data_IF_287918866050
#
_entry.id   IF_287918866050
#
_cell.length_a   1.000
_cell.length_b   1.000
_cell.length_c   1.000
_cell.angle_alpha   90.00
_cell.angle_beta   90.00
_cell.angle_gamma   90.00
#
_symmetry.space_group_name_H-M   'P 1'
#
loop_
_entity.id
_entity.type
_entity.pdbx_description
1 polymer ?
#
# COMPACT_ATOMS: atom_id res chain seq x y z
N UNK A 1 -2.86 -0.86 15.45
CA UNK A 1 -1.91 -2.12 14.72
C UNK A 1 -0.67 -0.90 13.90
N UNK A 2 -0.05 -1.36 13.31
CA UNK A 2 0.79 -0.32 12.32
C UNK A 2 1.43 -0.82 11.02
N UNK A 3 1.61 -0.33 9.84
CA UNK A 3 2.26 -1.22 8.52
C UNK A 3 2.94 0.49 7.92
N UNK A 4 3.76 0.28 6.64
CA UNK A 4 4.79 1.72 6.07
C UNK A 4 4.14 1.18 4.92
N UNK A 5 4.34 2.57 4.29
CA UNK A 5 4.29 3.28 2.34
C UNK A 5 5.04 3.87 2.45
N UNK A 6 5.89 3.80 1.04
CA UNK A 6 6.23 4.93 0.25
C UNK A 6 5.26 5.76 -0.61
N UNK A 7 6.34 6.86 -1.49
CA UNK A 7 5.50 7.60 -2.74
C UNK A 7 5.46 6.81 -3.71
N UNK A 8 4.31 6.89 -4.56
CA UNK A 8 4.40 6.60 -5.98
C UNK A 8 4.91 7.65 -6.86
N UNK A 9 5.31 7.54 -7.90
CA UNK A 9 6.32 8.51 -9.03
C UNK A 9 5.78 8.52 -10.01
N UNK A 10 5.18 7.33 -10.58
CA UNK A 10 4.39 7.40 -11.66
C UNK A 10 3.31 6.57 -11.89
N UNK A 11 2.86 7.07 -13.05
CA UNK A 11 1.13 7.26 -13.36
C UNK A 11 0.82 5.45 -13.57
N UNK A 12 1.62 4.67 -14.18
CA UNK A 12 1.55 3.39 -13.84
C UNK A 12 1.51 2.12 -13.09
N UNK A 13 2.23 2.64 -11.70
CA UNK A 13 1.95 2.39 -10.57
C UNK A 13 0.99 2.53 -9.89
N UNK A 14 0.68 4.19 -10.02
CA UNK A 14 -1.29 4.67 -9.51
C UNK A 14 -1.96 3.51 -9.97
N UNK A 15 -2.21 3.11 -11.22
CA UNK A 15 -2.96 2.52 -11.67
C UNK A 15 -3.18 1.06 -12.19
N UNK A 16 -1.55 0.98 -11.35
CA UNK A 16 -1.80 -1.06 -10.92
C UNK A 16 -2.42 -0.85 -10.40
N UNK A 17 -3.28 -1.70 -10.48
CA UNK A 17 -3.83 -3.09 -9.06
C UNK A 17 -3.29 -3.83 -8.16
N UNK A 18 -2.17 -4.26 -8.71
CA UNK A 18 -1.15 -5.02 -7.79
C UNK A 18 -0.32 -4.22 -6.89
N UNK A 19 -0.19 -2.77 -7.16
CA UNK A 19 0.46 -1.91 -6.04
C UNK A 19 -0.54 -0.98 -5.40
N UNK A 20 -0.75 -1.58 -4.06
CA UNK A 20 -1.87 -1.11 -2.67
C UNK A 20 -2.11 0.33 -2.46
N UNK A 21 -2.86 1.16 -2.82
CA UNK A 21 -2.92 2.38 -2.67
C UNK A 21 -3.46 2.75 -0.99
N UNK A 22 -2.75 3.36 0.14
CA UNK A 22 -3.36 3.79 1.19
C UNK A 22 -3.52 5.25 0.90
N UNK A 23 -4.41 5.97 1.67
CA UNK A 23 -5.08 6.94 2.01
C UNK A 23 -4.64 7.50 3.41
N UNK A 24 -4.13 8.74 3.52
CA UNK A 24 -3.70 8.80 5.39
C UNK A 24 -4.40 9.78 5.50
N UNK A 25 -5.30 9.76 7.17
CA UNK A 25 -5.27 11.02 7.78
C UNK A 25 -4.01 12.23 8.06
N UNK A 26 -4.24 13.11 8.84
CA UNK A 26 -3.19 14.45 9.30
C UNK A 26 -2.26 13.78 10.59
N UNK A 27 -3.17 12.51 11.04
CA UNK A 27 -1.84 11.67 12.27
C UNK A 27 -1.21 10.86 11.60
N UNK A 28 -1.41 10.57 10.36
CA UNK A 28 -0.80 9.27 9.67
C UNK A 28 -1.46 7.80 10.11
N UNK A 29 -2.59 8.21 10.30
CA UNK A 29 -3.65 6.85 10.48
C UNK A 29 -4.07 6.48 8.71
N UNK A 30 -4.31 5.31 8.51
CA UNK A 30 -4.87 5.38 7.31
C UNK A 30 -6.43 5.20 7.84
N UNK A 31 -6.82 6.13 6.57
CA UNK A 31 -8.48 6.17 6.06
C UNK A 31 -8.88 5.37 5.33
N UNK A 32 -8.26 4.36 4.16
CA UNK A 32 -8.45 3.33 3.46
C UNK A 32 -6.98 2.82 2.87
N UNK A 33 -7.47 1.55 2.63
CA UNK A 33 -6.64 0.75 1.49
C UNK A 33 -7.17 0.50 0.12
N UNK A 34 -6.53 0.49 -0.69
CA UNK A 34 -7.75 -0.12 -1.79
C UNK A 34 -6.59 -0.40 -3.34
N UNK A 35 -7.29 -1.24 -4.20
CA UNK A 35 -6.65 -1.54 -5.41
C UNK A 35 -6.83 -0.42 -6.45
N UNK A 36 -8.02 0.34 -6.04
CA UNK A 36 -8.33 1.38 -7.00
C UNK A 36 -7.20 2.78 -6.70
N UNK A 37 -7.13 3.28 -8.14
CA UNK A 37 -6.45 4.56 -7.78
C UNK A 37 -7.18 6.02 -6.76
N UNK A 38 -6.44 5.73 -5.59
CA UNK A 38 -6.78 6.83 -4.53
C UNK A 38 -5.83 7.45 -3.93
N UNK A 39 -5.80 8.90 -3.37
CA UNK A 39 -7.00 9.66 -3.91
C UNK A 39 -7.11 9.95 -5.14
N UNK A 40 -8.22 10.56 -5.62
CA UNK A 40 -8.14 10.43 -6.98
C UNK A 40 -8.36 12.01 -7.50
N UNK A 41 -7.01 12.53 -8.10
CA UNK A 41 -7.18 13.81 -9.01
C UNK A 41 -7.85 14.00 -9.75
N UNK A 42 -9.18 14.63 -9.52
CA UNK A 42 -10.30 14.78 -10.23
C UNK A 42 -10.24 15.84 -11.19
N UNK A 43 -9.28 16.76 -11.20
CA UNK A 43 -9.22 17.57 -12.46
C UNK A 43 -8.02 17.70 -13.33
N UNK A 44 -6.86 17.27 -12.89
CA UNK A 44 -5.50 16.40 -13.28
C UNK A 44 -6.26 15.30 -14.35
N UNK A 45 -6.72 14.87 -13.81
CA UNK A 45 -7.34 13.19 -14.72
C UNK A 45 -8.31 13.65 -15.85
N UNK A 46 -9.03 14.65 -15.89
CA UNK A 46 -10.33 15.09 -16.56
C UNK A 46 -9.33 15.68 -18.01
N UNK A 47 -8.20 16.14 -17.28
CA UNK A 47 -6.88 16.74 -18.92
C UNK A 47 -5.91 15.85 -19.34
N UNK A 48 -5.50 14.57 -18.46
CA UNK A 48 -5.06 13.72 -19.10
C UNK A 48 -4.19 12.83 -17.89
N UNK A 49 -4.19 10.97 -18.41
CA UNK A 49 -3.81 10.20 -17.28
C UNK A 49 -2.81 9.64 -17.46
N UNK A 50 -1.62 10.41 -18.13
CA UNK A 50 -0.47 10.06 -19.02
C UNK A 50 0.76 10.46 -17.70
N UNK A 51 0.31 11.27 -17.02
CA UNK A 51 1.23 11.61 -15.63
C UNK A 51 0.43 11.73 -14.70
N UNK A 52 1.07 12.02 -13.18
CA UNK A 52 0.66 12.80 -12.09
C UNK A 52 0.96 14.04 -12.13
N UNK A 53 -0.39 14.55 -10.89
CA UNK A 53 -0.12 16.22 -10.95
C UNK A 53 1.15 16.46 -9.92
N UNK A 54 1.72 17.46 -10.60
CA UNK A 54 2.23 18.08 -9.56
C UNK A 54 2.14 18.12 -8.43
N UNK A 55 3.32 17.89 -7.11
CA UNK A 55 2.82 18.02 -5.99
C UNK A 55 1.66 16.84 -5.34
N UNK A 56 1.18 15.86 -6.28
CA UNK A 56 0.52 14.61 -5.90
C UNK A 56 1.54 13.89 -5.29
N UNK A 57 1.48 13.32 -4.17
CA UNK A 57 2.27 12.17 -3.24
C UNK A 57 1.58 10.88 -3.18
N UNK A 58 0.77 10.05 -3.85
CA UNK A 58 -0.29 9.01 -3.68
C UNK A 58 1.15 8.29 -3.04
N UNK A 59 0.28 7.08 -2.65
CA UNK A 59 1.22 6.32 -1.11
C UNK A 59 0.66 4.89 -1.47
N UNK A 60 1.91 4.14 -2.08
CA UNK A 60 2.18 2.71 -1.96
C UNK A 60 2.34 1.80 -0.72
N UNK A 61 1.29 1.35 -0.30
CA UNK A 61 1.49 0.42 0.88
C UNK A 61 2.12 -0.72 0.64
N UNK A 62 2.84 -0.96 1.54
CA UNK A 62 3.79 -2.05 1.93
C UNK A 62 3.54 -3.21 2.93
N UNK A 63 3.39 -4.78 2.64
CA UNK A 63 3.38 -5.65 3.18
C UNK A 63 3.69 -6.29 4.58
N UNK A 64 4.67 -4.71 5.18
CA UNK A 64 5.21 -4.89 6.44
C UNK A 64 4.25 -4.38 7.84
N UNK A 65 3.88 -5.49 8.78
CA UNK A 65 3.05 -4.88 9.38
C UNK A 65 3.38 -5.24 11.23
N UNK A 66 3.40 -3.79 11.91
CA UNK A 66 3.68 -4.36 13.45
C UNK A 66 1.84 -4.39 14.44
N UNK A 67 1.95 -5.54 15.24
CA UNK A 67 0.80 -6.03 15.70
C UNK A 67 1.18 -5.92 17.54
N UNK A 68 0.45 -5.59 18.19
CA UNK A 68 0.38 -5.68 19.46
C UNK A 68 -0.29 -7.04 19.47
N UNK A 69 -0.22 -8.26 20.94
CA UNK A 69 0.11 -9.27 20.61
C UNK A 69 -1.35 -9.16 20.70
N UNK A 70 -2.02 -8.58 21.93
CA UNK A 70 -3.67 -8.70 21.91
C UNK A 70 -4.52 -8.47 20.84
N UNK A 71 -4.09 -8.16 20.16
CA UNK A 71 -5.08 -7.92 18.51
C UNK A 71 -4.74 -9.09 17.84
N UNK A 72 -3.52 -9.60 17.55
CA UNK A 72 -3.15 -11.02 16.71
C UNK A 72 -3.74 -11.90 17.28
N UNK A 73 -4.49 -11.87 18.85
CA UNK A 73 -5.61 -12.86 19.43
C UNK A 73 -7.25 -12.51 19.06
N UNK A 74 -7.30 -11.49 18.67
CA UNK A 74 -8.38 -10.87 18.52
C UNK A 74 -8.67 -10.92 16.72
N UNK A 75 -8.05 -10.34 16.47
CA UNK A 75 -7.88 -10.42 14.99
C UNK A 75 -8.64 -11.53 13.86
N UNK A 76 -7.97 -12.65 14.34
CA UNK A 76 -8.64 -13.70 13.20
C UNK A 76 -10.18 -14.40 14.03
N UNK A 77 -10.26 -13.92 14.93
CA UNK A 77 -11.47 -14.25 15.22
C UNK A 77 -12.81 -13.02 14.68
N UNK A 78 -12.63 -12.28 14.03
CA UNK A 78 -13.53 -11.17 13.41
C UNK A 78 -13.65 -12.05 12.26
N UNK A 79 -15.28 -11.76 11.79
CA UNK A 79 -15.59 -12.30 10.51
C UNK A 79 -15.06 -11.57 9.41
N UNK A 80 -14.75 -12.51 8.24
CA UNK A 80 -14.40 -11.64 7.16
C UNK A 80 -15.07 -10.23 6.33
N UNK A 81 -14.51 -9.08 6.34
CA UNK A 81 -15.27 -8.22 5.61
C UNK A 81 -15.70 -8.35 4.43
N UNK A 82 -17.28 -7.44 4.24
CA UNK A 82 -17.09 -7.75 2.78
C UNK A 82 -16.50 -6.79 1.59
N UNK A 83 -15.65 -5.47 2.35
CA UNK A 83 -14.43 -4.85 1.70
C UNK A 83 -13.51 -5.51 1.53
N UNK A 84 -12.90 -6.10 2.58
CA UNK A 84 -11.47 -7.34 1.95
C UNK A 84 -11.71 -8.38 1.57
N UNK A 85 -12.71 -8.96 1.22
CA UNK A 85 -13.16 -9.91 0.06
C UNK A 85 -13.77 -9.04 -1.27
N UNK A 86 -13.58 -8.04 -1.15
CA UNK A 86 -13.70 -7.21 -3.03
C UNK A 86 -12.54 -6.38 -3.21
N UNK A 87 -11.88 -6.03 -2.30
CA UNK A 87 -10.26 -5.50 -2.92
C UNK A 87 -9.42 -6.72 -2.18
N UNK A 88 -9.18 -7.96 -1.85
CA UNK A 88 -8.56 -9.21 -1.42
C UNK A 88 -7.24 -8.42 -0.68
N UNK A 89 -7.64 -7.94 0.25
CA UNK A 89 -6.90 -7.07 1.20
C UNK A 89 -6.74 -6.64 2.62
N UNK A 90 -6.45 -7.93 3.58
CA UNK A 90 -6.68 -8.40 4.43
C UNK A 90 -6.82 -7.30 5.75
N UNK A 91 -6.28 -6.30 5.71
CA UNK A 91 -6.09 -5.21 6.71
C UNK A 91 -7.34 -4.53 6.43
N UNK A 92 -8.12 -4.58 5.67
CA UNK A 92 -9.18 -3.57 5.63
C UNK A 92 -10.19 -4.65 6.34
N UNK A 93 -10.24 -5.51 6.73
CA UNK A 93 -10.88 -6.53 8.22
C UNK A 93 -11.00 -5.17 9.38
N UNK A 94 -9.82 -5.29 9.60
CA UNK A 94 -9.26 -4.15 11.16
C UNK A 94 -9.94 -3.02 10.72
N UNK A 95 -9.61 -2.35 9.77
CA UNK A 95 -10.48 -0.86 9.66
C UNK A 95 -12.30 -0.96 9.27
N UNK A 96 -12.45 -2.12 8.77
CA UNK A 96 -13.70 -2.22 9.09
C UNK A 96 -14.69 -2.59 10.72
N UNK A 97 -13.96 -2.98 11.32
CA UNK A 97 -14.17 -3.51 12.89
C UNK A 97 -13.78 -2.05 13.48
N UNK A 98 -13.35 -1.21 12.82
CA UNK A 98 -13.00 0.31 14.09
C UNK A 98 -11.49 0.50 14.72
N UNK A 99 -10.65 -0.32 13.79
CA UNK A 99 -9.27 -0.62 14.52
C UNK A 99 -8.42 0.91 13.38
N UNK A 100 -8.13 1.41 14.41
CA UNK A 100 -6.81 2.46 13.63
C UNK A 100 -5.13 1.44 13.41
N UNK A 101 -4.89 1.72 12.25
CA UNK A 101 -3.60 1.54 11.27
C UNK A 101 -2.94 2.48 11.17
N UNK A 102 -1.62 2.56 12.04
CA UNK A 102 -0.79 4.10 11.80
C UNK A 102 -0.10 3.59 10.50
N UNK A 103 0.50 4.46 9.83
CA UNK A 103 1.18 4.21 8.20
C UNK A 103 2.65 5.07 8.56
N UNK A 104 3.59 4.68 8.68
CA UNK A 104 5.06 4.78 8.88
C UNK A 104 5.43 5.64 7.13
N UNK A 105 5.00 6.39 6.23
CA UNK A 105 5.74 7.28 5.76
C UNK A 105 7.46 6.85 5.45
N UNK A 106 8.02 5.98 4.00
CA UNK A 106 9.27 5.95 4.15
C UNK A 106 10.16 6.83 3.48
N UNK A 107 11.13 7.11 3.12
CA UNK A 107 11.73 8.17 2.48
C UNK A 107 11.90 7.61 0.96
N UNK A 108 11.99 6.60 0.87
CA UNK A 108 12.53 5.32 -0.20
C UNK A 108 12.21 4.02 -0.46
N UNK A 109 11.79 3.85 -1.80
CA UNK A 109 10.97 2.25 -2.10
C UNK A 109 12.06 1.79 -1.22
N UNK A 110 11.02 0.70 -0.85
CA UNK A 110 11.82 -0.58 -0.53
C UNK A 110 12.09 -1.83 -1.94
N UNK A 111 13.17 -2.39 -1.79
CA UNK A 111 13.26 -3.13 -2.72
C UNK A 111 12.13 -4.40 -3.17
N UNK A 112 11.58 -4.27 -4.40
CA UNK A 112 10.42 -4.86 -4.58
C UNK A 112 10.72 -6.42 -4.69
N UNK A 113 9.50 -7.50 -4.10
CA UNK A 113 9.59 -8.64 -3.46
C UNK A 113 10.72 -9.55 -4.37
N UNK A 114 10.19 -10.47 -4.29
CA UNK A 114 10.48 -11.90 -5.30
C UNK A 114 9.23 -12.60 -5.47
N UNK A 115 8.17 -12.11 -6.55
CA UNK A 115 7.67 -13.16 -6.68
C UNK A 115 7.38 -14.13 -7.89
N UNK A 116 8.40 -12.99 -8.80
CA UNK A 116 8.46 -13.96 -10.26
C UNK A 116 9.82 -14.94 -10.93
N UNK A 117 10.02 -15.14 -11.49
CA UNK A 117 11.26 -15.87 -11.84
C UNK A 117 12.12 -14.21 -12.64
N UNK A 118 11.52 -13.29 -13.21
CA UNK A 118 12.15 -12.26 -13.61
C UNK A 118 12.74 -11.32 -12.37
N UNK A 119 11.95 -11.12 -11.31
CA UNK A 119 12.46 -10.69 -9.80
C UNK A 119 13.49 -11.10 -9.25
N UNK A 120 13.48 -12.66 -9.42
CA UNK A 120 14.67 -13.39 -8.94
C UNK A 120 15.83 -13.42 -9.60
N UNK A 121 16.04 -13.02 -10.93
CA UNK A 121 17.22 -12.84 -11.74
C UNK A 121 17.39 -11.16 -11.68
N UNK A 122 16.41 -10.14 -11.57
CA UNK A 122 16.72 -8.73 -10.89
C UNK A 122 17.34 -8.59 -9.75
N UNK A 123 17.42 -9.67 -9.11
CA UNK A 123 17.68 -9.49 -7.55
C UNK A 123 18.87 -10.03 -7.21
N UNK A 124 19.31 -11.19 -8.11
CA UNK A 124 20.39 -12.03 -8.67
C UNK A 124 21.32 -11.19 -8.91
N UNK A 125 21.25 -10.08 -9.90
CA UNK A 125 21.86 -9.28 -10.69
C UNK A 125 23.38 -8.01 -9.23
N UNK A 126 21.59 -7.80 -8.58
CA UNK A 126 22.20 -6.63 -7.57
C UNK A 126 23.02 -7.34 -6.51
N UNK A 127 22.90 -8.66 -6.24
CA UNK A 127 23.81 -9.36 -5.23
C UNK A 127 25.03 -9.93 -6.04
N UNK A 128 25.04 -10.16 -6.95
CA UNK A 128 26.30 -10.62 -8.27
C UNK A 128 27.47 -9.13 -8.08
N UNK A 129 27.22 -8.03 -7.81
CA UNK A 129 27.82 -6.62 -8.27
C UNK A 129 27.66 -5.96 -6.82
N UNK A 130 27.75 -6.89 -5.57
CA UNK A 130 28.24 -6.27 -4.20
C UNK A 130 29.36 -7.62 -3.87
N UNK A 131 30.82 -6.57 -3.56
CA UNK A 131 31.76 -7.23 -3.61
C UNK A 131 31.44 -8.14 -2.00
#
# INVERSE_FOLDING_TARGET
MATAAHTIHDVESFFNPNVVKVVLDERQTALTFSRAPVPWPRDHFRMTKDSLPEGFTPLHHLGLYAYRARFLRRFPTLPQAPIEKLESLEQLRALYYGERIAVMVLDAALPAGVDTQEDLERVRRVFAQQP
#
